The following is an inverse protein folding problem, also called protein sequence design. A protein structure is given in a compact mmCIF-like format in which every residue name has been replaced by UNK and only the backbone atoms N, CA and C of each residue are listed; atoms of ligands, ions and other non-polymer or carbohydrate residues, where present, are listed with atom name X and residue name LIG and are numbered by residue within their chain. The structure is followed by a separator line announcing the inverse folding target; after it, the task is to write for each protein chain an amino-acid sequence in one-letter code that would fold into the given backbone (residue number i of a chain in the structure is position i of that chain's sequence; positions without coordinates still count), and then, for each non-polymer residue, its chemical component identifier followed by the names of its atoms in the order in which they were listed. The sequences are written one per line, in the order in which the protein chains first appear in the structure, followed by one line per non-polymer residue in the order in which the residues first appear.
data_IF_071792662933
#
_entry.id   IF_071792662933
#
_cell.length_a   1.000
_cell.length_b   1.000
_cell.length_c   1.000
_cell.angle_alpha   90.00
_cell.angle_beta   90.00
_cell.angle_gamma   90.00
#
_symmetry.space_group_name_H-M   'P 1'
#
loop_
_entity.id
_entity.type
_entity.pdbx_description
1 polymer ?
#
# COMPACT_ATOMS: atom_id res chain seq x y z
N UNK A 1 -7.94 9.39 -14.63
CA UNK A 1 -6.33 9.75 -14.97
C UNK A 1 -5.18 9.59 -14.14
N UNK A 2 -5.16 9.42 -12.66
CA UNK A 2 -4.58 8.94 -11.76
C UNK A 2 -3.41 7.67 -12.29
N UNK A 3 -4.13 6.68 -12.49
CA UNK A 3 -4.14 5.41 -13.05
C UNK A 3 -2.89 5.19 -14.30
N UNK A 4 -3.06 6.45 -15.30
CA UNK A 4 -1.97 6.39 -16.44
C UNK A 4 -1.10 6.93 -16.12
N UNK A 5 -0.69 7.76 -15.03
CA UNK A 5 0.57 8.58 -14.74
C UNK A 5 1.35 7.45 -13.68
N UNK A 6 0.88 6.28 -12.43
CA UNK A 6 0.81 5.85 -12.28
C UNK A 6 1.76 4.52 -12.72
N UNK A 7 0.60 3.93 -14.07
CA UNK A 7 1.27 2.88 -14.65
C UNK A 7 2.63 3.50 -15.66
N UNK A 8 3.30 4.47 -15.95
CA UNK A 8 3.92 5.48 -16.76
C UNK A 8 4.85 5.59 -15.52
N UNK A 9 5.23 5.22 -14.16
CA UNK A 9 6.19 5.21 -13.47
C UNK A 9 6.83 3.58 -12.94
N UNK A 10 5.76 2.91 -13.46
CA UNK A 10 6.34 0.79 -13.40
C UNK A 10 7.31 0.81 -13.97
N UNK A 11 8.21 -0.11 -13.80
CA UNK A 11 9.31 -0.66 -14.61
C UNK A 11 8.70 -2.13 -15.20
N UNK A 12 9.47 -2.40 -16.20
CA UNK A 12 9.39 -3.71 -16.53
C UNK A 12 9.11 -4.89 -15.79
N UNK A 13 8.01 -5.62 -15.91
CA UNK A 13 7.46 -6.65 -14.99
C UNK A 13 7.12 -6.26 -13.45
N UNK A 14 6.42 -5.00 -13.46
CA UNK A 14 6.10 -4.27 -11.97
C UNK A 14 4.77 -4.37 -11.82
N UNK A 15 4.01 -5.04 -11.14
CA UNK A 15 2.50 -4.42 -10.73
C UNK A 15 2.16 -4.19 -9.95
N UNK A 16 0.93 -3.73 -9.87
CA UNK A 16 0.60 -3.34 -8.50
C UNK A 16 -0.57 -4.02 -7.89
N UNK A 17 0.21 -4.47 -6.56
CA UNK A 17 -0.51 -5.30 -5.47
C UNK A 17 -1.83 -4.34 -5.04
N UNK A 18 -1.93 -3.04 -4.73
CA UNK A 18 -2.82 -2.48 -4.07
C UNK A 18 -2.64 -1.13 -4.14
N UNK A 19 -3.54 -0.30 -4.28
CA UNK A 19 -3.59 1.31 -4.52
C UNK A 19 -4.66 1.51 -2.95
N UNK A 20 -4.09 2.21 -1.89
CA UNK A 20 -4.64 2.90 -0.70
C UNK A 20 -4.56 4.93 -0.98
N UNK A 21 -5.79 5.44 -0.09
CA UNK A 21 -5.49 6.70 0.03
C UNK A 21 -5.44 7.04 1.52
N UNK A 22 -5.24 8.16 1.47
CA UNK A 22 -5.59 9.09 3.01
C UNK A 22 -7.12 8.48 3.43
N UNK A 23 -7.66 8.59 4.68
CA UNK A 23 -8.82 8.62 4.46
C UNK A 23 -9.72 9.94 4.47
N UNK A 24 -10.75 9.96 4.84
CA UNK A 24 -11.42 11.23 4.28
C UNK A 24 -11.47 12.08 5.66
N UNK A 25 -11.28 11.61 6.98
CA UNK A 25 -11.16 11.76 8.13
C UNK A 25 -10.98 12.78 8.45
N UNK A 26 -9.69 12.68 7.96
CA UNK A 26 -8.02 14.06 7.41
C UNK A 26 -8.64 15.18 7.16
N UNK A 27 -9.26 15.17 6.01
CA UNK A 27 -10.36 16.25 4.94
C UNK A 27 -10.96 16.61 5.56
N UNK A 28 -11.96 16.17 6.51
CA UNK A 28 -13.16 16.55 7.38
C UNK A 28 -12.22 17.74 8.72
N UNK A 29 -11.79 16.96 9.11
CA UNK A 29 -10.51 17.65 10.76
C UNK A 29 -9.96 18.88 10.05
N UNK A 30 -9.54 18.49 9.01
CA UNK A 30 -8.50 19.85 8.31
C UNK A 30 -9.47 20.97 7.71
N UNK A 31 -11.03 20.63 7.29
CA UNK A 31 -11.92 21.59 6.99
C UNK A 31 -12.82 22.05 7.74
N UNK A 32 -12.95 21.56 8.46
CA UNK A 32 -14.05 22.03 9.86
C UNK A 32 -14.11 23.49 9.96
N UNK A 33 -13.20 24.05 10.60
CA UNK A 33 -12.54 24.77 10.94
C UNK A 33 -13.03 26.28 9.85
N UNK A 34 -12.72 25.41 8.81
CA UNK A 34 -13.14 26.51 7.44
C UNK A 34 -14.61 26.62 6.92
N UNK A 35 -15.34 25.84 7.09
CA UNK A 35 -16.80 25.43 7.19
C UNK A 35 -17.36 26.28 8.14
N UNK A 36 -17.03 26.28 10.00
CA UNK A 36 -17.51 26.83 10.74
C UNK A 36 -17.47 28.35 10.74
N UNK A 37 -15.87 28.91 10.04
CA UNK A 37 -15.82 30.09 9.57
C UNK A 37 -16.75 30.91 8.36
N UNK A 38 -16.80 30.13 7.20
CA UNK A 38 -17.42 30.54 6.53
C UNK A 38 -19.20 30.62 6.82
N UNK A 39 -19.63 29.72 8.25
CA UNK A 39 -20.71 29.92 7.89
C UNK A 39 -20.80 31.26 9.35
N UNK A 40 -20.16 31.64 10.11
CA UNK A 40 -19.95 32.72 10.65
C UNK A 40 -19.76 34.10 10.25
N UNK A 41 -19.16 34.04 8.65
CA UNK A 41 -19.57 34.84 8.00
C UNK A 41 -20.40 35.10 6.95
N UNK A 42 -21.19 33.83 6.79
CA UNK A 42 -22.37 33.90 6.28
C UNK A 42 -23.56 34.91 7.14
N UNK A 43 -23.22 33.82 8.04
CA UNK A 43 -24.74 34.12 9.16
C UNK A 43 -24.39 36.03 9.24
N UNK A 44 -23.04 36.44 9.86
CA UNK A 44 -22.81 37.86 10.14
C UNK A 44 -23.55 38.76 9.17
N UNK A 45 -22.53 38.74 8.05
CA UNK A 45 -23.05 39.75 6.72
C UNK A 45 -24.65 39.29 6.74
N UNK A 46 -25.24 38.36 6.57
CA UNK A 46 -26.57 38.08 6.00
C UNK A 46 -27.52 38.83 7.17
N UNK A 47 -27.40 39.13 8.34
CA UNK A 47 -27.67 39.89 9.48
C UNK A 47 -27.76 41.21 9.60
N UNK A 48 -26.49 41.80 8.96
CA UNK A 48 -25.66 43.04 8.77
C UNK A 48 -26.65 43.84 7.60
N UNK A 49 -27.27 43.06 6.69
CA UNK A 49 -27.71 43.55 5.43
C UNK A 49 -28.95 44.09 5.48
N UNK A 50 -29.28 44.30 6.50
CA UNK A 50 -30.94 44.92 6.64
C UNK A 50 -30.55 46.45 7.52
N UNK A 51 -29.38 46.65 7.94
CA UNK A 51 -28.87 48.00 8.69
C UNK A 51 -28.01 48.63 8.07
N UNK A 52 -26.94 47.67 7.63
CA UNK A 52 -26.42 48.24 6.40
C UNK A 52 -25.60 47.72 5.10
N UNK A 53 -26.36 48.52 4.00
CA UNK A 53 -27.00 48.00 2.62
C UNK A 53 -25.38 47.39 1.93
N UNK A 54 -24.03 48.07 2.17
CA UNK A 54 -22.43 48.12 1.99
C UNK A 54 -22.31 46.40 2.86
N UNK A 55 -22.56 45.93 3.96
CA UNK A 55 -22.10 44.73 4.33
C UNK A 55 -22.30 43.68 3.28
N UNK A 56 -22.72 43.44 2.29
CA UNK A 56 -22.91 42.74 1.20
C UNK A 56 -21.46 42.65 0.44
N UNK A 57 -20.48 43.56 0.30
CA UNK A 57 -19.11 43.22 0.22
C UNK A 57 -18.17 42.28 1.34
N UNK A 58 -18.81 41.96 2.28
CA UNK A 58 -18.05 41.13 3.63
C UNK A 58 -18.55 40.09 3.00
N UNK A 59 -19.09 39.25 2.24
CA UNK A 59 -19.17 37.79 1.32
C UNK A 59 -17.44 37.54 0.27
N UNK A 60 -17.28 39.08 0.38
CA UNK A 60 -15.63 38.81 -0.73
C UNK A 60 -14.68 37.95 0.20
N UNK A 61 -14.51 38.22 1.89
CA UNK A 61 -13.99 37.39 2.98
C UNK A 61 -14.35 35.91 2.56
N UNK A 62 -15.08 35.41 2.51
CA UNK A 62 -15.46 33.86 2.29
C UNK A 62 -14.70 33.43 1.33
N UNK A 63 -14.20 34.09 0.09
CA UNK A 63 -12.82 33.48 -1.05
C UNK A 63 -11.99 33.02 -0.08
N UNK A 64 -11.57 33.10 1.03
CA UNK A 64 -10.02 32.62 1.83
C UNK A 64 -10.46 31.30 2.42
N UNK A 65 -11.46 31.02 3.10
CA UNK A 65 -11.98 29.95 3.70
C UNK A 65 -12.10 28.83 2.54
N UNK A 66 -13.00 29.33 1.59
CA UNK A 66 -13.87 28.51 0.62
C UNK A 66 -12.62 28.19 -0.62
N UNK A 67 -11.50 28.92 -0.34
CA UNK A 67 -10.52 28.77 -1.36
C UNK A 67 -9.02 27.75 -0.58
N UNK A 68 -9.26 27.87 0.65
CA UNK A 68 -8.46 27.52 1.31
C UNK A 68 -8.67 25.67 1.25
N UNK A 69 -9.92 25.62 1.57
CA UNK A 69 -10.79 24.24 1.92
C UNK A 69 -10.52 23.61 0.82
N UNK A 70 -10.77 24.40 -0.57
CA UNK A 70 -11.05 23.77 -1.97
C UNK A 70 -9.29 23.07 -2.22
N UNK A 71 -8.45 23.71 -1.37
CA UNK A 71 -7.06 23.59 -2.27
C UNK A 71 -6.76 22.68 -0.88
N UNK A 72 -7.63 21.96 0.02
CA UNK A 72 -7.30 21.22 1.01
C UNK A 72 -7.87 20.01 0.99
N UNK A 73 -9.13 20.22 -0.28
CA UNK A 73 -9.58 19.34 -0.62
C UNK A 73 -8.91 18.38 -1.64
N UNK A 74 -8.08 19.04 -2.83
CA UNK A 74 -7.34 18.90 -3.97
C UNK A 74 -6.09 18.50 -3.03
N UNK A 75 -5.33 18.94 -2.17
CA UNK A 75 -4.37 17.87 -1.90
C UNK A 75 -4.72 16.64 -1.51
N UNK A 76 -5.66 16.67 -0.11
CA UNK A 76 -6.35 15.10 0.07
C UNK A 76 -6.40 13.96 -1.35
N UNK A 77 -7.23 14.95 -2.04
CA UNK A 77 -7.43 13.74 -3.52
C UNK A 77 -6.17 13.55 -4.27
N UNK A 78 -5.17 14.20 -4.34
CA UNK A 78 -4.54 13.85 -5.21
C UNK A 78 -3.35 12.97 -4.22
N UNK A 79 -3.63 12.67 -3.10
CA UNK A 79 -2.47 11.64 -2.23
C UNK A 79 -2.87 10.32 -2.18
N UNK A 80 -1.74 9.17 -3.24
CA UNK A 80 -2.17 7.91 -3.16
C UNK A 80 -1.17 7.00 -2.69
N UNK A 81 -1.38 6.30 -2.09
CA UNK A 81 0.08 5.00 -1.47
C UNK A 81 -0.31 3.80 -2.13
N UNK A 82 0.71 3.37 -2.81
CA UNK A 82 0.55 2.47 -3.69
C UNK A 82 1.58 1.46 -3.20
N UNK A 83 1.29 -0.32 -3.16
CA UNK A 83 1.79 -1.09 -2.71
C UNK A 83 1.99 -1.89 -4.46
N UNK A 84 3.56 -2.24 -4.74
CA UNK A 84 3.58 -3.07 -5.85
C UNK A 84 4.44 -4.30 -5.39
N UNK A 85 5.14 -5.32 -6.24
CA UNK A 85 5.94 -6.14 -6.39
C UNK A 85 6.95 -6.05 -5.95
N UNK A 86 7.66 -4.45 -6.16
CA UNK A 86 9.35 -4.22 -6.06
C UNK A 86 9.38 -3.70 -4.56
N UNK A 87 8.36 -2.14 -4.62
CA UNK A 87 8.70 -1.06 -4.36
C UNK A 87 7.05 -0.52 -3.12
N UNK A 88 7.41 0.38 -2.82
CA UNK A 88 6.15 1.31 -2.11
C UNK A 88 6.00 2.44 -2.28
N UNK A 89 5.04 3.28 -3.15
CA UNK A 89 4.94 4.37 -3.98
C UNK A 89 4.17 5.30 -3.32
N UNK A 90 4.89 6.30 -2.57
CA UNK A 90 3.79 7.63 -2.33
C UNK A 90 4.26 8.81 -3.53
N UNK A 91 2.69 8.77 -3.94
CA UNK A 91 1.91 10.51 -5.06
C UNK A 91 1.61 11.04 -3.60
N UNK A 92 2.02 12.51 -4.04
CA UNK A 92 1.58 13.47 -3.38
C UNK A 92 2.05 14.97 -4.65
N UNK A 93 0.86 15.70 -3.84
CA UNK A 93 1.13 17.30 -4.81
C UNK A 93 -0.06 17.28 -5.80
N UNK A 94 -0.66 18.92 -5.79
CA UNK A 94 -1.67 19.09 -6.21
C UNK A 94 -1.07 20.02 -8.34
N UNK A 95 -0.37 20.67 -8.10
CA UNK A 95 0.39 21.20 -9.47
C UNK A 95 1.87 20.43 -9.93
N UNK A 96 2.34 20.67 -8.45
CA UNK A 96 3.94 19.48 -8.82
C UNK A 96 3.51 18.08 -8.28
N UNK A 97 3.96 17.46 -8.70
CA UNK A 97 4.17 15.81 -8.48
C UNK A 97 5.33 15.67 -7.53
N UNK A 98 5.23 14.99 -6.60
CA UNK A 98 6.27 14.47 -5.94
C UNK A 98 5.88 12.70 -5.84
N UNK A 99 7.06 12.48 -6.23
CA UNK A 99 6.87 10.94 -5.80
C UNK A 99 7.94 10.25 -5.38
N UNK A 100 7.22 9.63 -4.26
CA UNK A 100 8.60 8.79 -3.42
C UNK A 100 8.58 7.52 -3.37
N UNK A 101 9.86 6.78 -3.76
CA UNK A 101 9.84 5.42 -4.21
C UNK A 101 10.68 4.98 -2.61
N UNK A 102 10.30 3.54 -2.09
CA UNK A 102 10.80 3.09 -1.07
C UNK A 102 10.88 1.49 -1.58
N UNK A 103 11.84 1.01 -1.79
CA UNK A 103 12.25 -0.32 -1.98
C UNK A 103 12.00 -0.95 -1.25
N UNK A 104 11.27 -2.06 -1.58
CA UNK A 104 10.83 -3.44 -0.15
C UNK A 104 11.89 -4.07 0.27
N UNK A 105 12.83 -4.34 -0.44
CA UNK A 105 14.21 -5.20 0.05
C UNK A 105 15.36 -4.17 1.06
N UNK A 106 14.81 -3.21 0.70
CA UNK A 106 15.71 -1.99 1.91
C UNK A 106 14.49 -2.18 3.18
N UNK A 107 13.35 -2.08 3.29
CA UNK A 107 12.36 -2.64 4.16
C UNK A 107 13.41 -3.33 5.39
N UNK A 108 13.52 -2.75 6.88
CA UNK A 108 13.82 -3.85 7.72
C UNK A 108 12.31 -4.16 8.37
N UNK A 109 11.38 -3.09 8.61
CA UNK A 109 10.56 -2.94 9.53
C UNK A 109 9.58 -2.11 9.29
N UNK A 110 8.12 -2.61 9.35
CA UNK A 110 6.86 -2.08 8.75
C UNK A 110 6.13 -1.93 10.85
N UNK A 111 6.21 -1.12 11.38
CA UNK A 111 5.24 -0.65 12.25
C UNK A 111 3.44 0.11 11.63
N UNK A 112 2.91 -0.60 12.30
CA UNK A 112 1.29 0.47 12.05
C UNK A 112 0.87 0.87 13.52
N UNK A 113 0.08 1.69 13.56
CA UNK A 113 -0.38 2.48 14.91
C UNK A 113 -1.82 2.25 14.46
N UNK A 114 -3.00 2.09 14.80
CA UNK A 114 -4.26 2.13 14.89
C UNK A 114 -4.89 2.45 15.94
N UNK A 115 -5.37 3.91 16.36
CA UNK A 115 -6.41 4.14 17.17
C UNK A 115 -7.28 3.51 17.74
N UNK A 116 -7.95 3.58 18.42
CA UNK A 116 -9.70 3.30 18.98
C UNK A 116 -10.69 3.65 18.03
N UNK A 117 -10.45 5.01 17.68
CA UNK A 117 -11.58 5.51 16.84
C UNK A 117 -10.83 4.87 15.10
N UNK A 118 -9.58 4.89 15.03
CA UNK A 118 -8.71 4.06 13.61
C UNK A 118 -9.77 3.01 13.55
N UNK A 119 -9.85 1.67 14.44
CA UNK A 119 -10.14 0.45 14.19
C UNK A 119 -12.01 0.41 13.90
N UNK A 120 -12.31 1.31 14.24
CA UNK A 120 -13.86 1.37 14.09
C UNK A 120 -13.89 2.36 12.65
N UNK A 121 -13.06 3.19 12.09
CA UNK A 121 -13.48 3.76 10.80
C UNK A 121 -12.18 3.42 10.13
N UNK A 122 -11.48 2.49 10.45
CA UNK A 122 -10.90 1.66 9.25
C UNK A 122 -9.67 2.83 8.75
N UNK A 123 -8.95 3.06 9.84
CA UNK A 123 -8.02 4.42 9.35
C UNK A 123 -6.52 4.14 10.05
N UNK A 124 -5.11 4.36 9.84
CA UNK A 124 -3.87 4.49 11.00
C UNK A 124 -2.94 4.99 10.32
N UNK A 125 -1.73 4.84 11.01
CA UNK A 125 -0.80 5.01 10.46
C UNK A 125 0.33 4.02 10.28
N UNK A 126 0.55 4.09 8.95
CA UNK A 126 1.77 2.92 8.95
C UNK A 126 3.07 3.64 8.65
N UNK A 127 4.29 3.19 9.25
CA UNK A 127 5.44 3.76 9.56
C UNK A 127 6.53 2.73 8.85
N UNK A 128 7.42 2.87 7.78
CA UNK A 128 8.38 1.90 7.36
C UNK A 128 9.71 2.68 8.07
N UNK A 129 10.56 1.69 8.24
CA UNK A 129 12.02 1.73 8.77
C UNK A 129 12.84 1.36 7.08
N UNK A 130 13.16 1.95 6.93
CA UNK A 130 14.43 1.05 6.00
C UNK A 130 15.89 1.67 6.43
N UNK A 131 16.58 0.63 5.61
CA UNK A 131 17.93 0.35 5.62
C UNK A 131 18.72 1.87 5.27
N UNK A 132 18.01 2.95 4.63
CA UNK A 132 18.50 3.81 4.13
C UNK A 132 18.76 5.04 4.90
N UNK A 133 19.66 6.09 5.36
CA UNK A 133 19.52 6.99 5.86
C UNK A 133 18.40 8.81 5.71
N UNK A 134 18.01 8.56 4.53
CA UNK A 134 16.99 9.04 4.07
C UNK A 134 15.31 8.33 4.77
N UNK A 135 15.45 8.86 6.45
CA UNK A 135 14.47 9.04 6.86
C UNK A 135 13.06 8.08 6.92
N UNK A 136 12.29 8.05 7.94
CA UNK A 136 11.56 7.38 8.46
C UNK A 136 10.10 7.82 7.25
N UNK A 137 9.85 6.71 6.41
CA UNK A 137 8.59 7.08 5.77
C UNK A 137 7.11 6.80 6.60
N UNK A 138 6.85 7.91 6.72
CA UNK A 138 5.21 7.88 7.66
C UNK A 138 4.50 8.22 6.64
N UNK A 139 3.46 7.40 6.79
CA UNK A 139 2.18 7.10 5.78
C UNK A 139 1.15 7.28 7.38
N UNK A 140 0.52 8.58 6.89
CA UNK A 140 -0.57 9.23 8.15
C UNK A 140 -2.12 8.77 7.77
N UNK A 141 -2.67 8.21 8.46
CA UNK A 141 -4.49 8.33 8.50
C UNK A 141 -4.54 7.29 6.89
N UNK A 142 -3.72 6.27 6.87
CA UNK A 142 -4.16 5.40 5.09
C UNK A 142 -5.34 4.73 5.55
N UNK A 143 -6.38 4.73 4.74
CA UNK A 143 -7.59 3.89 4.98
C UNK A 143 -7.06 2.51 4.47
N UNK A 144 -7.79 1.63 5.72
CA UNK A 144 -7.17 0.27 5.35
C UNK A 144 -5.96 -0.08 5.80
N UNK A 145 -5.82 0.56 6.60
CA UNK A 145 -3.72 0.11 7.51
C UNK A 145 -3.40 -1.60 7.53
N UNK A 146 -4.66 -2.19 7.90
CA UNK A 146 -4.18 -3.83 8.00
C UNK A 146 -3.69 -4.43 6.15
N UNK A 147 -4.54 -4.16 5.44
CA UNK A 147 -4.35 -4.45 4.16
C UNK A 147 -3.17 -4.09 3.37
N UNK A 148 -3.09 -2.92 3.76
CA UNK A 148 -1.59 -1.92 3.23
C UNK A 148 -0.54 -2.83 3.82
N UNK A 149 -0.64 -3.43 5.31
CA UNK A 149 0.69 -4.10 5.48
C UNK A 149 0.63 -4.97 5.53
N UNK A 150 -0.59 -5.59 5.23
CA UNK A 150 -0.12 -7.28 4.76
C UNK A 150 0.18 -7.20 3.05
N UNK A 151 -0.07 -6.23 2.63
CA UNK A 151 -0.05 -6.60 0.99
C UNK A 151 1.46 -5.83 1.20
N UNK A 152 2.46 -4.85 1.70
CA UNK A 152 3.36 -4.74 1.86
C UNK A 152 4.72 -6.10 2.30
N UNK A 153 3.84 -6.84 3.64
CA UNK A 153 4.91 -8.18 4.19
C UNK A 153 4.49 -8.86 2.98
N UNK A 154 3.59 -9.41 2.70
CA UNK A 154 3.14 -10.41 1.45
C UNK A 154 3.96 -9.76 0.53
N UNK A 155 4.03 -9.15 -0.68
CA UNK A 155 5.01 -8.38 -1.40
C UNK A 155 6.66 -8.49 -0.88
N UNK A 156 7.21 -8.24 -0.06
CA UNK A 156 8.73 -8.34 0.55
C UNK A 156 8.64 -9.77 0.38
N UNK A 157 8.35 -10.35 1.30
CA UNK A 157 8.21 -12.08 1.05
C UNK A 157 8.79 -12.51 -0.34
N UNK A 158 7.55 -12.32 -1.54
CA UNK A 158 7.54 -12.70 -2.82
C UNK A 158 9.09 -12.35 -3.19
N UNK A 159 9.42 -11.03 -2.94
CA UNK A 159 10.86 -10.69 -3.42
C UNK A 159 12.09 -11.47 -2.90
N UNK A 160 11.95 -11.71 -1.60
CA UNK A 160 13.14 -12.16 -0.98
C UNK A 160 13.26 -13.91 -1.15
N UNK A 161 11.70 -14.69 -1.67
CA UNK A 161 11.85 -15.84 -2.42
C UNK A 161 12.59 -16.01 -3.80
N UNK A 162 12.86 -14.72 -4.25
CA UNK A 162 13.14 -14.66 -5.97
C UNK A 162 14.80 -14.40 -5.80
N UNK A 163 15.48 -14.30 -4.87
CA UNK A 163 16.58 -14.25 -4.41
C UNK A 163 17.12 -15.39 -3.87
N UNK A 164 16.35 -16.27 -3.36
CA UNK A 164 16.65 -17.66 -3.16
C UNK A 164 16.08 -18.44 -4.50
N UNK A 165 15.11 -18.05 -5.47
CA UNK A 165 15.02 -18.63 -6.60
C UNK A 165 16.25 -18.05 -8.03
N UNK A 166 17.38 -17.71 -8.23
CA UNK A 166 18.45 -17.08 -8.73
C UNK A 166 19.68 -18.25 -8.53
N UNK A 167 19.47 -18.98 -7.04
CA UNK A 167 20.25 -20.22 -7.14
C UNK A 167 19.55 -21.61 -7.96
N UNK A 168 20.50 -22.29 -8.54
CA UNK A 168 20.20 -23.24 -9.11
C UNK A 168 19.54 -24.20 -7.76
N UNK A 169 18.45 -24.34 -7.46
CA UNK A 169 17.67 -25.21 -6.29
C UNK A 169 16.43 -24.49 -5.80
N UNK A 170 15.52 -24.26 -6.18
CA UNK A 170 14.30 -24.13 -5.53
C UNK A 170 12.92 -24.78 -5.86
N UNK A 171 12.51 -26.19 -5.62
CA UNK A 171 11.96 -26.73 -6.54
C UNK A 171 10.18 -26.55 -6.10
N UNK A 172 9.18 -26.31 -6.73
CA UNK A 172 7.77 -25.84 -6.39
C UNK A 172 6.69 -26.26 -8.01
N UNK A 173 7.62 -27.22 -8.52
CA UNK A 173 6.46 -28.11 -9.15
C UNK A 173 7.49 -29.65 -9.99
N UNK A 174 8.42 -29.82 -9.48
CA UNK A 174 8.52 -31.02 -9.95
C UNK A 174 9.45 -31.36 -8.23
N UNK A 175 9.43 -32.55 -7.74
CA UNK A 175 9.75 -33.18 -6.92
C UNK A 175 11.26 -33.74 -7.40
N UNK A 176 12.79 -33.13 -7.24
CA UNK A 176 13.99 -33.56 -7.53
C UNK A 176 13.78 -35.06 -7.78
N UNK A 177 13.73 -35.95 -9.01
CA UNK A 177 13.45 -37.32 -9.33
C UNK A 177 14.66 -38.24 -8.36
N UNK A 178 15.85 -37.45 -8.44
CA UNK A 178 16.91 -38.18 -7.37
C UNK A 178 16.21 -38.00 -5.85
N UNK A 179 15.55 -37.37 -5.76
CA UNK A 179 14.72 -37.31 -3.94
C UNK A 179 13.90 -37.88 -3.83
N UNK A 180 13.03 -38.06 -4.45
CA UNK A 180 11.70 -39.41 -4.92
C UNK A 180 12.42 -40.57 -4.77
N UNK A 181 13.67 -40.87 -5.78
CA UNK A 181 14.00 -42.05 -5.84
C UNK A 181 15.05 -42.70 -3.86
N UNK A 182 14.73 -41.70 -3.51
CA UNK A 182 15.42 -42.11 -2.12
C UNK A 182 14.25 -42.24 -1.21
N UNK A 183 13.77 -41.62 -0.83
CA UNK A 183 12.36 -42.04 -0.49
C UNK A 183 11.60 -43.18 -0.75
N UNK A 184 11.53 -43.45 -1.73
CA UNK A 184 11.24 -45.02 -2.49
C UNK A 184 12.23 -45.62 -1.48
N UNK A 185 13.63 -45.91 -1.97
CA UNK A 185 14.05 -46.70 -1.34
C UNK A 185 14.33 -47.00 0.44
N UNK A 186 13.78 -45.44 1.03
CA UNK A 186 13.26 -45.98 2.79
C UNK A 186 12.28 -46.48 3.15
N UNK A 187 11.07 -46.46 1.92
CA UNK A 187 9.63 -46.96 1.77
C UNK A 187 9.74 -48.66 1.79
N UNK A 188 10.92 -49.19 1.02
CA UNK A 188 11.13 -50.28 0.27
C UNK A 188 12.12 -50.96 1.65
N UNK A 189 12.85 -50.39 2.65
CA UNK A 189 14.18 -50.81 3.51
C UNK A 189 12.98 -50.66 4.86
N UNK A 190 11.75 -50.04 4.81
CA UNK A 190 11.12 -50.36 5.90
C UNK A 190 9.73 -51.47 5.82
N UNK A 191 10.10 -51.70 4.67
CA UNK A 191 9.03 -53.13 4.29
C UNK A 191 7.64 -52.70 3.97
N UNK A 192 7.63 -51.58 3.87
CA UNK A 192 6.10 -50.94 3.59
C UNK A 192 6.10 -50.93 1.41
N UNK A 193 6.99 -50.98 1.00
CA UNK A 193 7.09 -51.29 -0.71
C UNK A 193 7.62 -52.62 -0.88
N UNK A 194 7.45 -53.30 -2.18
CA UNK A 194 7.56 -54.53 -2.49
C UNK A 194 9.05 -54.30 -3.29
N UNK A 195 10.12 -55.15 -3.34
CA UNK A 195 11.04 -54.60 -4.24
C UNK A 195 10.70 -54.85 -5.97
N UNK A 196 9.12 -55.58 -6.34
CA UNK A 196 8.85 -54.98 -7.50
C UNK A 196 8.42 -53.69 -7.79
N UNK A 197 7.24 -53.47 -7.01
CA UNK A 197 6.51 -52.13 -6.86
C UNK A 197 7.79 -50.61 -6.78
N UNK A 198 9.12 -50.93 -6.12
CA UNK A 198 9.87 -49.70 -5.92
C UNK A 198 11.12 -50.21 -7.61
N UNK A 199 11.12 -51.03 -8.21
CA UNK A 199 11.70 -50.94 -9.44
C UNK A 199 10.52 -50.43 -10.33
N UNK A 200 9.76 -50.36 -10.91
CA UNK A 200 8.59 -50.13 -11.34
C UNK A 200 8.29 -48.55 -11.27
N UNK A 201 8.14 -48.05 -9.96
CA UNK A 201 8.13 -46.85 -9.65
C UNK A 201 8.98 -46.06 -10.00
N UNK A 202 10.15 -46.52 -9.68
CA UNK A 202 11.79 -46.61 -10.17
C UNK A 202 12.03 -45.96 -11.28
N UNK A 203 11.44 -47.00 -12.27
CA UNK A 203 11.52 -46.84 -14.15
C UNK A 203 10.65 -45.84 -14.30
N UNK A 204 9.65 -45.43 -13.59
CA UNK A 204 8.76 -44.27 -14.36
C UNK A 204 8.72 -43.00 -13.76
N UNK A 205 10.00 -43.14 -12.85
CA UNK A 205 10.51 -42.04 -12.60
C UNK A 205 11.44 -41.45 -13.32
N UNK A 206 12.47 -42.43 -13.88
CA UNK A 206 13.84 -42.20 -14.44
C UNK A 206 13.02 -41.99 -15.95
N UNK A 207 12.02 -42.23 -16.27
CA UNK A 207 11.74 -41.95 -17.53
C UNK A 207 10.79 -40.93 -18.11
N UNK A 208 10.95 -40.11 -16.43
CA UNK A 208 10.68 -38.86 -16.64
C UNK A 208 11.50 -37.54 -16.72
N UNK A 209 12.51 -38.04 -16.69
CA UNK A 209 13.88 -37.24 -16.60
C UNK A 209 14.22 -37.34 -18.10
#
# INVERSE_FOLDING_TARGET
MASSYLESLLGENEEILLITRQHWFLLVSATLLEIVLSIVIIVGVTLALPFFPLAGLGYIVLVLPVGRGLYDFFKWWNVQYVVTNRRVIHLAGVVNKNVTDSSLEKVNDVKMEQSFFGRIFDYGDVEILTASELGINRFQRIGDPVRFKTAMINAKEHLGGEDFGAGPGSHGAKRDIPELIAELDQLRKQGILSEAEFEAKKRDLLAKI
#
